data_IF_060375888889
#
_entry.id   IF_060375888889
#
_cell.length_a   1.000
_cell.length_b   1.000
_cell.length_c   1.000
_cell.angle_alpha   90.00
_cell.angle_beta   90.00
_cell.angle_gamma   90.00
#
_symmetry.space_group_name_H-M   'P 1'
#
loop_
_entity.id
_entity.type
_entity.pdbx_description
1 polymer ?
#
# COMPACT_ATOMS: atom_id res chain seq x y z
N UNK A 1 -77.00 2.51 -7.07
CA UNK A 1 -76.82 2.49 -6.32
C UNK A 1 -75.96 1.70 -5.17
N UNK A 2 -74.11 2.26 -5.03
CA UNK A 2 -74.00 2.74 -3.68
C UNK A 2 -73.83 2.12 -2.30
N UNK A 3 -72.52 1.53 -2.28
CA UNK A 3 -71.03 1.91 -2.08
C UNK A 3 -71.31 2.16 -0.63
N UNK A 4 -71.14 1.60 0.13
CA UNK A 4 -69.45 1.81 1.23
C UNK A 4 -68.76 0.93 2.33
N UNK A 5 -67.80 0.65 1.50
CA UNK A 5 -67.22 -0.36 2.79
C UNK A 5 -66.30 0.51 3.49
N UNK A 6 -66.17 0.98 4.47
CA UNK A 6 -65.19 1.76 5.10
C UNK A 6 -64.35 1.27 5.72
N UNK A 7 -63.35 0.95 5.23
CA UNK A 7 -61.69 0.72 6.01
C UNK A 7 -61.85 1.22 6.93
N UNK A 8 -61.69 0.55 8.28
CA UNK A 8 -60.69 1.34 9.47
C UNK A 8 -59.43 1.22 9.64
N UNK A 9 -58.97 2.51 8.70
CA UNK A 9 -57.56 2.58 8.97
C UNK A 9 -56.82 2.65 10.34
N UNK A 10 -56.21 1.80 10.66
CA UNK A 10 -55.96 1.36 11.98
C UNK A 10 -54.09 2.59 11.92
N UNK A 11 -54.10 3.55 12.60
CA UNK A 11 -53.50 4.60 12.80
C UNK A 11 -52.21 3.97 14.05
N UNK A 12 -51.11 3.25 13.58
CA UNK A 12 -50.11 2.97 14.75
C UNK A 12 -50.28 4.08 15.54
N UNK A 13 -49.83 3.77 16.87
CA UNK A 13 -49.89 4.68 18.31
C UNK A 13 -48.57 5.51 18.12
N UNK A 14 -48.20 6.55 18.85
CA UNK A 14 -47.17 7.34 19.14
C UNK A 14 -45.90 6.18 20.04
N UNK A 15 -46.30 5.00 20.01
CA UNK A 15 -45.38 4.52 20.89
C UNK A 15 -44.59 3.41 19.48
N UNK A 16 -45.27 2.78 19.10
CA UNK A 16 -45.04 1.98 17.86
C UNK A 16 -43.75 2.63 16.89
N UNK A 17 -44.26 4.01 16.40
CA UNK A 17 -43.22 4.55 15.78
C UNK A 17 -42.26 4.99 16.14
N UNK A 18 -41.90 5.09 17.69
CA UNK A 18 -40.60 5.31 18.40
C UNK A 18 -39.83 4.40 18.45
N UNK A 19 -40.55 3.47 18.70
CA UNK A 19 -39.30 1.70 18.65
C UNK A 19 -38.97 1.36 17.08
N UNK A 20 -39.59 1.51 16.24
CA UNK A 20 -39.65 1.86 14.80
C UNK A 20 -38.69 2.48 13.97
N UNK A 21 -38.44 3.59 14.44
CA UNK A 21 -37.48 4.90 14.19
C UNK A 21 -36.10 4.46 15.04
N UNK A 22 -36.46 3.89 16.03
CA UNK A 22 -35.06 3.90 16.58
C UNK A 22 -34.28 2.44 16.22
N UNK A 23 -34.77 1.20 15.67
CA UNK A 23 -34.11 0.48 15.17
C UNK A 23 -33.94 0.58 13.70
N UNK A 24 -34.07 1.64 12.94
CA UNK A 24 -34.04 1.64 11.41
C UNK A 24 -32.83 2.70 12.46
N UNK A 25 -33.00 3.83 12.65
CA UNK A 25 -31.53 4.32 13.23
C UNK A 25 -30.49 3.34 13.98
N UNK A 26 -30.56 2.71 14.19
CA UNK A 26 -29.31 1.33 15.18
C UNK A 26 -29.06 0.86 13.67
N UNK A 27 -30.24 0.50 12.61
CA UNK A 27 -29.75 -0.24 11.79
C UNK A 27 -28.75 0.47 10.35
N UNK A 28 -29.47 2.01 10.69
CA UNK A 28 -28.03 3.20 9.87
C UNK A 28 -26.86 3.32 10.45
N UNK A 29 -27.01 3.22 11.56
CA UNK A 29 -25.73 3.31 12.50
C UNK A 29 -24.85 2.45 11.95
N UNK A 30 -25.26 0.85 12.31
CA UNK A 30 -24.46 -0.06 12.10
C UNK A 30 -24.16 -0.37 10.46
N UNK A 31 -24.86 0.05 9.54
CA UNK A 31 -24.19 -0.06 8.36
C UNK A 31 -23.52 1.03 7.94
N UNK A 32 -23.41 2.28 8.66
CA UNK A 32 -22.04 2.89 8.24
C UNK A 32 -21.60 2.96 8.93
N UNK A 33 -20.73 1.76 10.24
CA UNK A 33 -19.67 1.75 10.82
C UNK A 33 -19.66 0.93 9.63
N UNK A 34 -19.86 -0.37 9.32
CA UNK A 34 -19.21 -1.38 8.43
C UNK A 34 -18.66 -0.72 7.28
N UNK A 35 -19.02 0.66 6.41
CA UNK A 35 -18.46 1.71 5.38
C UNK A 35 -16.93 2.19 5.57
N UNK A 36 -16.91 1.80 7.09
CA UNK A 36 -16.09 2.37 7.26
C UNK A 36 -14.39 1.79 7.67
N UNK A 37 -14.50 0.59 6.82
CA UNK A 37 -13.36 -0.43 7.04
C UNK A 37 -12.25 -0.46 5.97
N UNK A 38 -12.21 0.79 5.04
CA UNK A 38 -12.06 0.46 3.67
C UNK A 38 -10.07 0.83 3.60
N UNK A 39 -9.26 1.82 4.75
CA UNK A 39 -8.51 2.31 4.80
C UNK A 39 -7.27 1.56 5.26
N UNK A 40 -6.70 0.77 4.06
CA UNK A 40 -5.57 0.06 4.66
C UNK A 40 -4.34 0.07 3.64
N UNK A 41 -3.48 0.80 4.87
CA UNK A 41 -2.01 1.17 4.63
C UNK A 41 -1.22 0.52 4.24
N UNK A 42 -0.32 0.47 3.94
CA UNK A 42 0.78 -0.51 3.09
C UNK A 42 1.58 -1.33 4.26
N UNK A 43 1.02 -1.17 5.97
CA UNK A 43 2.27 -1.66 7.00
C UNK A 43 0.96 -1.59 7.42
N UNK A 44 1.17 -3.18 8.86
CA UNK A 44 0.23 -3.41 9.93
C UNK A 44 0.23 -2.30 10.81
N UNK A 45 -1.30 -1.78 11.36
CA UNK A 45 -0.84 -0.72 12.43
C UNK A 45 0.09 -1.13 13.76
N UNK A 46 -0.37 -2.18 13.67
CA UNK A 46 0.78 -2.90 15.05
C UNK A 46 2.35 -2.20 14.60
N UNK A 47 2.58 -2.89 13.45
CA UNK A 47 3.84 -2.52 13.29
C UNK A 47 4.13 -1.16 12.99
N UNK A 48 3.15 -0.41 12.00
CA UNK A 48 3.52 0.69 11.92
C UNK A 48 3.65 1.88 13.42
N UNK A 49 3.09 1.26 14.41
CA UNK A 49 3.29 2.16 15.65
C UNK A 49 4.35 2.21 16.53
N UNK A 50 5.16 0.88 15.94
CA UNK A 50 6.49 1.02 16.49
C UNK A 50 7.73 1.47 15.85
N UNK A 51 7.68 2.07 14.45
CA UNK A 51 7.97 3.05 14.03
C UNK A 51 8.27 4.62 14.02
N UNK A 52 10.02 4.87 14.22
CA UNK A 52 10.11 6.19 14.44
C UNK A 52 9.83 7.66 13.70
N UNK A 53 9.01 8.07 13.14
CA UNK A 53 8.40 8.55 12.02
C UNK A 53 9.49 9.87 12.05
N UNK A 54 10.22 9.94 13.24
CA UNK A 54 11.05 11.25 13.45
C UNK A 54 12.42 11.24 12.52
N UNK A 55 12.94 9.52 12.04
CA UNK A 55 13.69 9.28 11.25
C UNK A 55 13.73 9.24 9.38
N UNK A 56 14.48 9.78 8.85
CA UNK A 56 14.31 10.35 7.67
C UNK A 56 14.67 9.66 7.16
N UNK A 57 14.74 9.18 5.45
CA UNK A 57 15.72 8.19 4.87
C UNK A 57 17.42 8.98 4.63
N UNK A 58 17.13 10.64 4.38
CA UNK A 58 18.45 10.70 4.37
C UNK A 58 19.36 11.07 5.54
N UNK A 59 18.77 10.95 6.92
CA UNK A 59 19.41 10.62 8.27
C UNK A 59 19.65 9.72 8.05
N UNK A 60 19.39 8.68 7.88
CA UNK A 60 19.58 7.06 7.82
C UNK A 60 20.97 7.05 6.87
N UNK A 61 21.02 7.24 6.17
CA UNK A 61 22.11 7.50 4.97
C UNK A 61 23.33 7.91 5.59
N UNK A 62 22.98 9.40 6.29
CA UNK A 62 24.09 10.06 6.46
C UNK A 62 25.16 9.56 7.95
N UNK A 63 23.96 8.56 8.84
CA UNK A 63 24.58 8.36 9.74
C UNK A 63 23.76 6.87 10.39
N UNK A 64 23.60 5.72 9.94
CA UNK A 64 23.33 4.58 10.07
C UNK A 64 23.68 4.45 11.19
N UNK A 65 24.30 4.34 12.52
CA UNK A 65 24.68 3.76 13.99
C UNK A 65 23.79 4.52 14.62
N UNK A 66 23.09 5.72 14.40
CA UNK A 66 22.22 6.67 15.10
C UNK A 66 20.90 6.48 15.41
N UNK A 67 21.12 5.21 14.01
CA UNK A 67 19.40 4.82 14.18
C UNK A 67 19.53 2.99 14.05
N UNK A 68 20.82 2.41 14.79
CA UNK A 68 20.52 1.37 15.45
C UNK A 68 19.33 0.98 16.27
N UNK A 69 18.64 -0.52 15.87
CA UNK A 69 17.77 -0.91 16.64
C UNK A 69 16.51 -0.01 16.31
N UNK A 70 16.16 1.36 15.18
CA UNK A 70 15.33 1.88 15.85
C UNK A 70 14.38 0.93 14.26
N UNK A 71 13.07 0.90 14.33
CA UNK A 71 12.16 0.86 13.40
C UNK A 71 11.70 1.90 12.33
N UNK A 72 11.88 1.69 11.05
CA UNK A 72 11.44 2.92 10.10
C UNK A 72 10.89 2.50 9.27
N UNK A 73 10.04 2.79 8.38
CA UNK A 73 9.30 2.44 7.20
C UNK A 73 9.44 3.17 5.97
N UNK A 74 10.36 2.65 5.38
CA UNK A 74 10.93 3.16 3.79
C UNK A 74 10.38 2.45 2.71
N UNK A 75 10.55 2.45 1.39
CA UNK A 75 10.28 2.04 0.43
C UNK A 75 10.75 2.43 -0.77
N UNK A 76 10.61 1.69 -2.18
CA UNK A 76 10.79 2.19 -3.08
C UNK A 76 11.00 0.79 -4.26
N UNK A 77 11.73 0.89 -5.42
CA UNK A 77 11.55 -0.10 -6.21
C UNK A 77 12.68 -1.11 -5.77
N UNK A 78 12.70 -2.76 -5.99
CA UNK A 78 13.51 -3.46 -6.30
C UNK A 78 14.67 -3.26 -7.24
N UNK A 79 15.85 -3.14 -7.05
CA UNK A 79 17.16 -3.21 -7.74
C UNK A 79 17.64 -4.86 -8.09
N UNK A 80 17.49 -5.79 -7.29
CA UNK A 80 17.86 -6.90 -7.13
C UNK A 80 17.69 -7.39 -5.84
N UNK A 81 17.21 -8.75 -6.24
CA UNK A 81 16.97 -9.35 -5.33
C UNK A 81 17.97 -10.90 -4.94
N UNK A 82 18.36 -11.54 -4.59
CA UNK A 82 19.22 -12.46 -3.92
C UNK A 82 19.19 -13.21 -2.55
N UNK A 83 18.60 -14.49 -3.03
CA UNK A 83 18.45 -15.50 -1.96
C UNK A 83 20.15 -16.37 -1.46
N UNK A 84 20.52 -16.27 0.10
CA UNK A 84 21.25 -16.48 0.75
C UNK A 84 21.05 -17.59 1.63
N UNK A 85 22.35 -18.36 1.89
CA UNK A 85 21.65 -19.76 3.32
C UNK A 85 21.10 -19.44 4.45
N UNK A 86 20.44 -17.97 4.74
CA UNK A 86 19.72 -17.63 5.85
C UNK A 86 18.71 -17.11 5.66
N UNK A 87 18.35 -16.43 4.29
CA UNK A 87 17.27 -15.64 4.08
C UNK A 87 17.29 -15.47 2.22
N UNK A 88 16.99 -14.07 2.32
CA UNK A 88 16.68 -13.31 1.26
C UNK A 88 17.13 -11.43 1.87
N UNK A 89 17.62 -11.18 0.72
CA UNK A 89 18.67 -9.61 0.82
C UNK A 89 17.92 -9.34 -0.49
N UNK A 90 17.21 -8.12 -0.65
CA UNK A 90 16.85 -7.20 -1.47
C UNK A 90 17.29 -6.05 -1.19
N UNK A 91 17.70 -5.67 -2.18
CA UNK A 91 18.39 -4.24 -2.76
C UNK A 91 17.53 -3.02 -3.76
N UNK A 92 17.10 -2.05 -2.53
CA UNK A 92 16.37 -1.18 -2.98
C UNK A 92 16.68 0.21 -3.39
N UNK A 93 15.84 0.70 -4.44
CA UNK A 93 16.26 1.79 -4.52
C UNK A 93 15.19 2.87 -3.84
N UNK A 94 15.48 3.78 -3.17
CA UNK A 94 14.31 4.45 -2.09
C UNK A 94 13.87 5.10 -3.12
N UNK A 95 12.59 5.28 -2.73
CA UNK A 95 11.77 6.84 -3.15
C UNK A 95 10.69 6.74 -2.20
N UNK A 96 10.24 8.41 -1.99
CA UNK A 96 9.64 8.59 -1.00
C UNK A 96 8.33 7.54 -0.85
N UNK A 97 7.31 8.11 -0.20
CA UNK A 97 6.00 7.20 0.13
C UNK A 97 5.06 7.90 -0.18
N UNK A 98 3.77 7.89 -0.52
CA UNK A 98 2.67 8.06 -0.96
C UNK A 98 1.89 8.39 0.43
N UNK A 99 0.79 9.31 1.21
CA UNK A 99 -0.04 8.96 1.81
C UNK A 99 -0.59 7.59 2.08
N UNK A 100 -0.68 6.80 1.41
CA UNK A 100 -0.68 5.31 1.64
C UNK A 100 0.06 4.23 2.08
N UNK A 101 1.64 4.88 1.84
CA UNK A 101 2.45 4.09 1.96
C UNK A 101 3.55 3.24 0.65
N UNK A 102 2.82 3.71 -0.25
CA UNK A 102 3.13 3.51 -1.66
C UNK A 102 4.24 4.43 -2.21
N UNK A 103 5.86 3.76 -2.85
CA UNK A 103 6.42 4.33 -3.80
C UNK A 103 6.08 5.23 -4.47
N UNK A 104 6.24 6.43 -4.81
CA UNK A 104 5.60 7.18 -5.50
C UNK A 104 6.52 7.61 -6.89
N UNK A 105 5.74 7.80 -7.75
CA UNK A 105 6.34 7.29 -9.25
C UNK A 105 7.18 9.00 -9.57
N UNK A 106 8.04 8.99 -9.23
CA UNK A 106 8.94 10.09 -9.50
C UNK A 106 10.49 9.86 -9.99
N UNK A 107 11.35 10.57 -10.78
CA UNK A 107 12.53 10.19 -11.47
C UNK A 107 13.81 10.78 -9.63
N UNK A 108 12.85 10.92 -9.13
CA UNK A 108 13.66 11.82 -7.47
C UNK A 108 14.29 10.04 -6.90
N UNK A 109 15.04 10.02 -6.29
CA UNK A 109 15.70 8.66 -5.83
C UNK A 109 16.45 9.44 -4.27
N UNK A 110 16.11 8.56 -3.20
CA UNK A 110 17.11 9.24 -1.90
C UNK A 110 18.48 8.49 -2.13
N UNK A 111 18.53 6.91 -2.86
CA UNK A 111 19.46 6.24 -3.04
C UNK A 111 19.25 4.83 -2.64
N UNK A 112 20.24 3.92 -1.88
CA UNK A 112 20.32 2.44 -2.02
C UNK A 112 20.04 2.23 -0.69
N UNK A 113 19.04 1.27 0.02
CA UNK A 113 19.01 0.31 0.99
C UNK A 113 19.38 -1.20 0.76
N UNK A 114 18.87 -1.61 2.26
CA UNK A 114 19.78 -3.51 1.69
C UNK A 114 18.75 -3.48 2.90
N UNK A 115 17.48 -4.92 2.29
CA UNK A 115 16.59 -5.52 3.12
C UNK A 115 17.04 -7.06 3.26
N UNK A 116 17.27 -6.98 4.63
CA UNK A 116 16.72 -8.81 4.70
C UNK A 116 16.07 -9.80 5.38
N UNK A 117 15.53 -10.49 5.07
CA UNK A 117 14.32 -11.14 5.37
C UNK A 117 14.44 -12.24 5.85
N UNK A 118 14.69 -12.81 6.92
CA UNK A 118 14.72 -14.38 7.55
C UNK A 118 14.27 -15.37 6.98
N UNK A 119 13.56 -15.28 5.85
CA UNK A 119 12.58 -16.15 4.71
C UNK A 119 13.20 -16.18 3.61
N UNK A 120 13.25 -17.45 2.45
CA UNK A 120 13.22 -17.54 1.23
C UNK A 120 12.29 -17.04 0.50
N UNK A 121 12.39 -15.61 -0.68
CA UNK A 121 11.30 -15.25 -0.61
C UNK A 121 11.51 -15.88 -2.78
N UNK A 122 10.48 -15.41 -3.29
CA UNK A 122 10.41 -16.06 -5.10
C UNK A 122 10.92 -14.59 -5.47
N UNK A 123 12.18 -15.06 -6.23
CA UNK A 123 13.13 -13.97 -7.00
C UNK A 123 12.80 -13.25 -8.23
N UNK A 124 11.69 -14.35 -8.68
CA UNK A 124 10.77 -13.78 -10.28
C UNK A 124 9.59 -13.44 -9.30
N UNK A 125 9.30 -13.42 -8.29
CA UNK A 125 8.28 -12.19 -7.61
C UNK A 125 8.50 -11.26 -7.16
N UNK A 126 9.67 -11.13 -6.27
CA UNK A 126 10.33 -9.65 -5.85
C UNK A 126 11.64 -9.55 -7.30
N UNK A 127 11.24 -9.30 -8.41
CA UNK A 127 11.91 -8.83 -9.35
C UNK A 127 11.90 -7.87 -9.49
N UNK A 128 13.40 -7.03 -9.80
CA UNK A 128 14.04 -6.18 -10.20
C UNK A 128 12.25 -5.31 -10.94
N UNK A 129 12.31 -3.54 -10.50
CA UNK A 129 11.64 -3.22 -10.69
C UNK A 129 10.05 -3.35 -10.36
N UNK A 130 9.80 -4.12 -9.20
CA UNK A 130 8.77 -3.79 -8.29
C UNK A 130 9.40 -3.05 -7.26
N UNK A 131 7.55 -2.37 -6.79
CA UNK A 131 7.60 -1.32 -5.84
C UNK A 131 7.28 -2.23 -4.18
N UNK A 132 8.16 -1.88 -3.36
CA UNK A 132 7.95 -2.21 -1.97
C UNK A 132 8.21 -1.33 -1.18
N UNK A 133 7.24 -1.33 -0.07
CA UNK A 133 7.53 -0.76 1.24
C UNK A 133 7.64 -1.57 2.07
N UNK A 134 8.97 -1.31 3.31
CA UNK A 134 9.18 -2.62 4.04
C UNK A 134 9.01 -1.36 5.62
N UNK A 135 8.72 -2.17 6.75
CA UNK A 135 9.15 -1.48 7.97
C UNK A 135 9.98 -2.59 8.30
N UNK A 136 11.17 -2.39 8.70
CA UNK A 136 12.31 -3.14 9.15
C UNK A 136 13.07 -1.97 10.26
N UNK A 137 13.85 -3.30 10.80
CA UNK A 137 14.63 -2.64 12.06
C UNK A 137 15.85 -2.02 11.12
N UNK A 138 16.43 -0.85 11.67
CA UNK A 138 18.22 -0.80 11.57
C UNK A 138 19.26 -1.38 11.82
N UNK A 139 19.54 -2.50 11.30
CA UNK A 139 20.55 -3.42 12.25
C UNK A 139 22.50 -2.88 11.86
N UNK A 140 22.39 -1.78 10.79
CA UNK A 140 23.71 -1.30 10.37
C UNK A 140 23.87 -1.19 8.94
N UNK A 141 25.45 -1.41 8.42
CA UNK A 141 24.99 -1.34 7.26
C UNK A 141 26.01 -2.80 6.24
N UNK A 142 25.56 -2.71 5.35
CA UNK A 142 25.86 -4.30 4.27
C UNK A 142 26.46 -3.88 2.91
N UNK A 143 27.34 -4.37 2.73
CA UNK A 143 28.12 -4.00 1.30
C UNK A 143 26.81 -4.14 0.30
N UNK A 144 27.49 -3.81 -0.64
CA UNK A 144 26.25 -3.82 -2.52
C UNK A 144 26.91 -6.02 -2.32
N UNK A 145 25.39 -6.34 -2.14
CA UNK A 145 25.70 -8.12 -2.21
C UNK A 145 26.06 -8.59 -3.86
N UNK A 146 26.06 -7.98 -4.93
CA UNK A 146 25.83 -7.96 -6.19
C UNK A 146 27.12 -6.35 -7.13
N UNK A 147 28.11 -6.29 -6.46
CA UNK A 147 29.46 -6.15 -7.43
C UNK A 147 29.57 -4.22 -7.19
N UNK A 148 29.03 -3.49 -6.38
CA UNK A 148 29.15 -2.40 -5.99
C UNK A 148 30.16 -2.09 -5.88
N UNK A 149 31.32 -1.38 -6.08
CA UNK A 149 32.80 -0.87 -5.90
C UNK A 149 32.24 0.42 -5.12
N UNK A 150 31.50 0.58 -4.45
CA UNK A 150 31.08 2.00 -3.29
C UNK A 150 30.87 1.70 -1.68
N UNK A 151 30.43 2.96 -1.31
CA UNK A 151 30.16 2.80 0.47
C UNK A 151 28.79 1.87 0.68
N UNK A 152 29.32 0.83 1.78
CA UNK A 152 28.21 0.13 2.27
C UNK A 152 26.59 1.03 2.16
N UNK A 153 25.44 -0.12 2.15
CA UNK A 153 24.07 0.52 1.89
C UNK A 153 23.27 0.36 3.57
N UNK A 154 22.56 1.03 4.09
CA UNK A 154 21.78 0.96 5.18
C UNK A 154 20.75 -0.29 5.45
N UNK A 155 21.37 -1.78 6.15
CA UNK A 155 20.87 -2.75 6.27
C UNK A 155 19.58 -2.87 6.76
N UNK A 156 18.54 -3.31 6.51
CA UNK A 156 17.09 -3.19 7.69
C UNK A 156 16.73 -4.89 7.29
N UNK A 157 16.41 -5.26 8.92
CA UNK A 157 15.98 -6.43 8.92
C UNK A 157 14.18 -6.26 8.91
N UNK A 158 13.98 -6.75 7.89
CA UNK A 158 12.24 -6.82 7.64
C UNK A 158 11.59 -7.70 8.60
N UNK A 159 10.80 -6.39 9.11
CA UNK A 159 9.44 -7.24 10.24
C UNK A 159 8.14 -7.16 9.24
N UNK A 160 7.98 -6.35 8.69
CA UNK A 160 6.84 -6.61 7.06
C UNK A 160 7.42 -6.00 6.26
N UNK A 161 6.91 -5.94 4.94
CA UNK A 161 7.00 -5.84 3.57
C UNK A 161 5.83 -6.09 2.88
N UNK A 162 5.58 -5.17 2.15
CA UNK A 162 4.49 -5.02 0.99
C UNK A 162 5.52 -4.98 -0.01
N UNK A 163 4.65 -6.09 -0.86
CA UNK A 163 4.92 -6.00 -2.34
C UNK A 163 3.88 -5.13 -2.58
N UNK A 164 3.72 -4.07 -3.74
CA UNK A 164 2.88 -3.56 -4.37
C UNK A 164 2.00 -4.51 -5.59
N UNK A 165 1.30 -4.53 -6.35
CA UNK A 165 0.31 -4.92 -7.49
C UNK A 165 1.40 -4.51 -8.49
N UNK A 166 1.79 -5.41 -9.71
CA UNK A 166 2.36 -4.28 -10.44
C UNK A 166 1.60 -3.47 -11.58
N UNK A 167 2.47 -2.56 -11.65
CA UNK A 167 1.58 -1.02 -12.58
C UNK A 167 0.70 -1.78 -13.78
N UNK A 168 -0.35 -1.65 -14.22
CA UNK A 168 -1.15 -2.05 -15.60
C UNK A 168 -0.40 -1.13 -16.50
N UNK A 169 0.29 -1.56 -17.40
CA UNK A 169 0.36 -0.42 -18.95
C UNK A 169 -0.73 0.44 -19.00
N UNK A 170 -0.28 1.72 -19.03
CA UNK A 170 -1.51 2.33 -19.78
C UNK A 170 -2.46 1.78 -20.91
N UNK A 171 -1.79 0.97 -21.84
CA UNK A 171 -2.55 0.94 -22.80
C UNK A 171 -3.42 -0.53 -22.48
N UNK A 172 -3.00 -0.60 -21.43
CA UNK A 172 -4.42 -2.14 -20.97
C UNK A 172 -5.38 -1.68 -20.21
N UNK A 173 -5.81 0.21 -19.96
CA UNK A 173 -6.95 0.42 -19.69
C UNK A 173 -7.53 0.58 -21.47
N UNK A 174 -8.91 0.64 -20.84
CA UNK A 174 -10.30 0.04 -22.13
C UNK A 174 -9.59 1.50 -22.53
N UNK A 175 -9.70 1.77 -24.09
CA UNK A 175 -9.23 3.02 -25.01
C UNK A 175 -10.55 3.43 -24.53
N UNK A 176 -11.39 3.16 -24.36
CA UNK A 176 -13.05 4.56 -23.97
C UNK A 176 -12.63 5.01 -22.82
N UNK A 177 -11.98 5.22 -21.67
CA UNK A 177 -11.55 5.87 -20.87
C UNK A 177 -10.44 6.50 -21.04
N UNK A 178 -9.64 6.81 -21.58
CA UNK A 178 -8.91 8.21 -22.45
C UNK A 178 -9.44 8.99 -22.95
N UNK A 179 -9.24 10.53 -22.51
CA UNK A 179 -10.10 11.60 -22.90
C UNK A 179 -9.64 12.07 -24.33
N UNK A 180 -8.52 11.08 -24.93
CA UNK A 180 -7.87 11.29 -26.61
C UNK A 180 -8.64 10.40 -27.27
N UNK A 181 -8.96 9.50 -26.84
CA UNK A 181 -10.07 8.44 -27.58
C UNK A 181 -10.99 8.81 -28.02
N UNK A 182 -10.95 8.91 -29.72
CA UNK A 182 -11.75 8.85 -30.80
C UNK A 182 -11.94 7.41 -31.23
N UNK A 183 -13.10 7.07 -31.62
CA UNK A 183 -13.63 6.15 -32.44
C UNK A 183 -13.78 6.27 -33.89
N UNK A 184 -12.93 7.82 -34.08
CA UNK A 184 -13.20 7.52 -35.55
C UNK A 184 -11.39 7.54 -36.19
N UNK A 185 -10.57 7.75 -35.20
CA UNK A 185 -9.04 8.13 -35.30
C UNK A 185 -8.60 6.85 -36.78
N UNK A 186 -7.72 7.54 -37.37
CA UNK A 186 -7.01 5.94 -38.06
C UNK A 186 -6.11 4.79 -37.15
N UNK A 187 -5.75 5.34 -35.92
CA UNK A 187 -5.06 4.57 -34.90
C UNK A 187 -6.17 3.36 -34.37
N UNK A 188 -7.38 3.85 -34.51
CA UNK A 188 -8.21 3.00 -33.76
C UNK A 188 -9.09 1.73 -34.83
N UNK A 189 -8.66 1.68 -35.88
CA UNK A 189 -8.85 0.33 -36.87
C UNK A 189 -7.53 -0.76 -36.56
N UNK A 190 -6.16 -0.44 -35.99
CA UNK A 190 -5.23 -1.49 -35.23
C UNK A 190 -5.06 -1.50 -34.14
N UNK A 191 -5.78 -1.95 -33.63
CA UNK A 191 -6.02 -2.57 -31.97
C UNK A 191 -4.81 -3.77 -32.49
N UNK A 192 -3.47 -3.06 -31.90
CA UNK A 192 -2.31 -3.94 -31.30
C UNK A 192 -2.67 -4.23 -29.86
#
# INVERSE_FOLDING_TARGET
>A
MSNDRSSVTLVPGPAQTREAAMHILSLLIAGTVLLLQGCSYAISPDVARTADRTITFNKLQADPPSSKGKTVIVGGLIAQTKNVKTGTFIEVVQKELDYWGRPRHTDRTGGRFIVFQPRYLDILVFSPGREITVAGEVTGTEEPSLGGSGAAYVLLNAREIKLWPPEKPSWEKPQFLDPLYDPNSPQGKYGY
#
